data_IF_328515500323
#
_entry.id   IF_328515500323
#
_cell.length_a   1.000
_cell.length_b   1.000
_cell.length_c   1.000
_cell.angle_alpha   90.00
_cell.angle_beta   90.00
_cell.angle_gamma   90.00
#
_symmetry.space_group_name_H-M   'P 1'
#
loop_
_entity.id
_entity.type
_entity.pdbx_description
1 polymer ?
#
# COMPACT_ATOMS: atom_id res chain seq x y z
N UNK A 1 -25.34 -56.46 -27.93
CA UNK A 1 -26.33 -56.76 -27.65
C UNK A 1 -27.36 -55.95 -27.10
N UNK A 2 -28.26 -55.39 -27.81
CA UNK A 2 -29.17 -54.76 -26.75
C UNK A 2 -30.54 -56.42 -26.46
N UNK A 3 -31.37 -56.06 -25.86
CA UNK A 3 -32.30 -54.80 -25.62
C UNK A 3 -32.97 -54.30 -23.76
N UNK A 4 -33.21 -53.57 -23.56
CA UNK A 4 -34.93 -53.76 -23.92
C UNK A 4 -35.41 -53.31 -22.39
N UNK A 5 -36.49 -52.57 -21.82
CA UNK A 5 -37.63 -51.47 -22.84
C UNK A 5 -38.71 -50.89 -21.48
N UNK A 6 -39.10 -50.16 -21.19
CA UNK A 6 -40.46 -49.99 -21.45
C UNK A 6 -40.96 -50.03 -19.51
N UNK A 7 -41.77 -49.21 -18.92
CA UNK A 7 -43.19 -47.88 -19.36
C UNK A 7 -43.62 -47.81 -18.11
N UNK A 8 -43.67 -46.02 -18.48
CA UNK A 8 -45.08 -45.68 -17.94
C UNK A 8 -46.10 -45.89 -16.82
N UNK A 9 -46.64 -44.94 -16.14
CA UNK A 9 -47.79 -44.11 -16.89
C UNK A 9 -48.29 -43.36 -15.46
N UNK A 10 -48.76 -42.17 -15.60
CA UNK A 10 -49.97 -41.43 -15.26
C UNK A 10 -50.01 -41.11 -13.85
N UNK A 11 -50.66 -40.03 -13.50
CA UNK A 11 -51.36 -39.15 -13.23
C UNK A 11 -52.10 -38.90 -11.43
N UNK A 12 -52.72 -38.00 -10.80
CA UNK A 12 -53.36 -36.85 -11.41
C UNK A 12 -53.65 -36.26 -10.25
N UNK A 13 -54.16 -34.66 -10.32
CA UNK A 13 -54.98 -33.99 -9.93
C UNK A 13 -54.89 -33.19 -8.71
N UNK A 14 -54.66 -32.53 -8.72
CA UNK A 14 -54.97 -30.51 -8.11
C UNK A 14 -54.88 -29.99 -6.41
N UNK A 15 -54.72 -29.43 -5.97
CA UNK A 15 -55.73 -28.18 -5.66
C UNK A 15 -54.84 -26.77 -5.89
N UNK A 16 -55.02 -25.84 -5.77
CA UNK A 16 -54.88 -24.43 -5.76
C UNK A 16 -54.93 -24.18 -4.27
N UNK A 17 -53.90 -23.69 -3.95
CA UNK A 17 -54.56 -22.29 -2.84
C UNK A 17 -53.49 -21.14 -3.02
N UNK A 18 -53.97 -19.88 -2.97
CA UNK A 18 -53.78 -18.78 -3.26
C UNK A 18 -52.52 -18.49 -1.68
N UNK A 19 -51.39 -17.58 -1.97
CA UNK A 19 -50.71 -16.90 -1.08
C UNK A 19 -50.12 -15.96 -1.91
N UNK A 20 -50.02 -14.72 -1.78
CA UNK A 20 -50.02 -13.41 -1.84
C UNK A 20 -48.69 -13.08 -1.84
N UNK A 21 -48.04 -12.53 -2.79
CA UNK A 21 -46.66 -12.06 -2.83
C UNK A 21 -46.36 -11.41 -1.78
N UNK A 22 -45.43 -11.96 -1.10
CA UNK A 22 -44.06 -11.10 0.10
C UNK A 22 -43.48 -10.08 -0.23
N UNK A 23 -43.94 -9.01 -0.10
CA UNK A 23 -42.77 -7.96 -0.15
C UNK A 23 -41.28 -8.26 0.18
N UNK A 24 -40.51 -7.54 -0.63
CA UNK A 24 -38.78 -7.51 -0.81
C UNK A 24 -38.77 -6.95 0.58
N UNK A 25 -37.89 -7.58 1.40
CA UNK A 25 -37.24 -6.23 2.55
C UNK A 25 -36.07 -5.86 1.52
N UNK A 26 -36.18 -4.60 2.31
CA UNK A 26 -35.21 -3.98 1.56
C UNK A 26 -34.03 -4.01 2.30
N UNK A 27 -33.17 -4.36 2.06
CA UNK A 27 -31.35 -4.74 2.27
C UNK A 27 -30.84 -3.37 3.02
N UNK A 28 -31.00 -2.77 3.87
CA UNK A 28 -29.97 -1.58 4.07
C UNK A 28 -28.88 -1.74 4.07
N UNK A 29 -28.15 -1.46 2.70
CA UNK A 29 -26.57 -1.19 3.06
C UNK A 29 -26.76 -0.47 4.07
N UNK A 30 -25.77 -0.61 4.85
CA UNK A 30 -24.78 0.29 5.66
C UNK A 30 -23.69 0.46 4.80
N UNK A 31 -23.54 1.78 4.47
CA UNK A 31 -22.50 2.74 3.90
C UNK A 31 -21.69 2.84 4.88
N UNK A 32 -20.93 1.79 4.78
CA UNK A 32 -19.00 1.61 4.53
C UNK A 32 -18.58 3.22 4.93
N UNK A 33 -18.07 3.76 5.93
CA UNK A 33 -17.16 4.79 5.85
C UNK A 33 -15.94 4.54 5.20
N UNK A 34 -16.18 5.93 4.31
CA UNK A 34 -15.14 5.94 3.13
C UNK A 34 -13.73 6.66 4.07
N UNK A 35 -13.65 6.85 5.58
CA UNK A 35 -12.82 7.67 6.21
C UNK A 35 -11.68 6.07 6.25
N UNK A 36 -10.35 6.20 5.60
CA UNK A 36 -9.33 5.02 6.67
C UNK A 36 -9.41 5.32 8.00
N UNK A 37 -9.21 4.15 9.22
CA UNK A 37 -9.05 3.69 10.35
C UNK A 37 -8.25 4.62 10.65
N UNK A 38 -7.97 5.60 11.48
CA UNK A 38 -7.12 6.45 12.00
C UNK A 38 -6.08 5.08 13.07
N UNK A 39 -4.90 5.52 12.49
CA UNK A 39 -3.84 4.49 13.72
C UNK A 39 -3.75 4.92 15.06
N UNK A 40 -4.06 4.06 15.81
CA UNK A 40 -4.33 4.20 17.42
C UNK A 40 -2.68 4.73 17.83
N UNK A 41 -2.16 5.19 18.65
CA UNK A 41 -1.39 5.98 19.00
C UNK A 41 -0.96 4.61 20.32
N UNK A 42 0.07 3.83 20.13
CA UNK A 42 0.30 2.51 21.10
C UNK A 42 -0.19 3.03 22.43
N UNK A 43 -0.31 2.67 23.26
CA UNK A 43 -0.44 2.93 24.72
C UNK A 43 0.98 2.84 25.23
N UNK A 44 1.26 3.96 25.87
CA UNK A 44 2.43 3.89 26.53
C UNK A 44 3.15 2.82 27.02
N UNK A 45 2.13 2.15 27.68
CA UNK A 45 2.75 1.08 28.52
C UNK A 45 2.72 -0.47 27.81
N UNK A 46 2.59 -0.48 26.21
CA UNK A 46 2.59 -1.84 25.49
C UNK A 46 3.82 -2.87 26.03
N UNK A 47 4.20 -3.50 25.86
CA UNK A 47 5.39 -4.21 26.04
C UNK A 47 6.13 -4.31 24.61
N UNK A 48 7.50 -4.50 24.55
CA UNK A 48 8.17 -4.37 23.75
C UNK A 48 8.70 -6.21 23.45
N UNK A 49 9.24 -6.07 22.09
CA UNK A 49 10.14 -7.46 22.37
C UNK A 49 10.90 -6.87 20.69
N UNK A 50 11.84 -7.56 20.86
CA UNK A 50 12.76 -8.01 19.71
C UNK A 50 12.55 -9.62 19.09
N UNK A 51 12.56 -9.48 17.91
CA UNK A 51 12.38 -10.51 16.90
C UNK A 51 13.04 -10.68 16.01
N UNK A 52 14.91 -10.76 16.00
CA UNK A 52 15.58 -10.92 14.83
C UNK A 52 15.80 -9.28 14.63
N UNK A 53 15.30 -8.85 12.67
CA UNK A 53 15.51 -7.43 12.71
C UNK A 53 14.41 -6.68 13.31
N UNK A 54 13.11 -7.26 13.84
CA UNK A 54 11.82 -6.65 14.21
C UNK A 54 12.23 -6.25 15.45
N UNK A 55 11.51 -4.87 15.77
CA UNK A 55 10.83 -4.88 16.94
C UNK A 55 9.37 -4.92 17.25
N UNK A 56 8.96 -5.46 17.86
CA UNK A 56 7.57 -5.61 18.18
C UNK A 56 7.17 -4.50 19.47
N UNK A 57 5.80 -3.49 19.44
CA UNK A 57 4.96 -3.16 19.94
C UNK A 57 3.99 -3.23 19.75
N UNK A 58 2.94 -3.81 21.00
CA UNK A 58 2.17 -4.43 20.90
C UNK A 58 1.53 -5.20 20.21
N UNK A 59 0.65 -4.66 18.86
CA UNK A 59 -0.19 -5.11 17.54
C UNK A 59 0.67 -4.99 16.81
N UNK A 60 1.83 -4.07 16.59
CA UNK A 60 2.80 -3.79 15.34
C UNK A 60 4.30 -3.68 15.53
N UNK A 61 4.40 -3.99 14.61
CA UNK A 61 6.17 -4.47 14.44
C UNK A 61 6.43 -3.05 13.19
N UNK A 62 7.82 -3.02 13.51
CA UNK A 62 8.51 -1.83 13.19
C UNK A 62 10.45 -2.67 12.67
N UNK A 63 10.55 -2.12 11.47
CA UNK A 63 12.50 -3.15 11.29
C UNK A 63 13.21 -1.47 11.51
N UNK A 64 14.03 -2.36 12.24
CA UNK A 64 14.97 -1.52 12.89
C UNK A 64 16.01 -0.81 11.95
N UNK A 65 16.35 0.37 11.88
CA UNK A 65 16.72 1.30 10.75
C UNK A 65 18.74 1.19 11.17
N UNK A 66 19.43 0.38 10.30
CA UNK A 66 21.03 0.95 10.52
C UNK A 66 21.57 1.85 9.11
N UNK A 67 21.96 3.15 9.82
CA UNK A 67 22.44 3.48 8.51
C UNK A 67 24.12 3.22 8.29
N UNK A 68 23.97 3.66 6.82
CA UNK A 68 25.57 2.66 7.03
C UNK A 68 26.20 3.70 5.67
N UNK A 69 27.08 4.28 6.08
CA UNK A 69 27.32 5.88 4.97
C UNK A 69 28.12 5.37 3.80
N UNK A 70 28.81 4.12 3.62
CA UNK A 70 29.02 3.57 2.53
C UNK A 70 28.42 3.44 1.79
N UNK A 71 27.21 2.66 2.26
CA UNK A 71 25.93 2.69 1.16
C UNK A 71 25.44 3.82 0.79
N UNK A 72 25.19 4.62 1.72
CA UNK A 72 24.49 6.41 1.30
C UNK A 72 25.63 6.32 0.62
N UNK A 73 26.71 6.74 0.23
CA UNK A 73 27.46 7.59 -0.39
C UNK A 73 27.70 6.75 -1.93
N UNK A 74 27.35 5.25 -1.90
CA UNK A 74 27.46 4.20 -3.43
C UNK A 74 25.67 4.98 -4.12
N UNK A 75 24.59 5.32 -2.95
CA UNK A 75 23.39 6.02 -3.62
C UNK A 75 23.84 7.41 -3.98
N UNK A 76 24.31 7.95 -3.41
CA UNK A 76 24.43 9.34 -3.49
C UNK A 76 25.21 9.29 -5.32
N UNK A 77 25.89 8.15 -5.53
CA UNK A 77 27.19 8.64 -6.50
C UNK A 77 26.00 7.91 -7.65
N UNK A 78 25.16 7.15 -7.21
CA UNK A 78 23.83 6.31 -8.16
C UNK A 78 23.09 7.80 -9.10
N UNK A 79 22.57 8.54 -8.09
CA UNK A 79 21.07 9.49 -8.37
C UNK A 79 22.27 10.56 -8.81
N UNK A 80 23.12 11.03 -8.73
CA UNK A 80 23.73 11.97 -8.81
C UNK A 80 24.19 12.12 -10.77
N UNK A 81 25.06 10.50 -10.77
CA UNK A 81 25.05 10.22 -11.92
C UNK A 81 23.79 10.20 -12.90
N UNK A 82 22.60 9.61 -12.71
CA UNK A 82 21.68 9.62 -13.48
C UNK A 82 20.97 11.01 -13.60
N UNK A 83 21.21 12.21 -12.48
CA UNK A 83 21.04 13.91 -12.71
C UNK A 83 22.31 14.05 -14.03
N UNK A 84 23.39 14.05 -13.82
CA UNK A 84 24.31 14.25 -14.79
C UNK A 84 24.13 13.97 -16.20
N UNK A 85 23.61 12.72 -16.76
CA UNK A 85 23.38 11.98 -17.66
C UNK A 85 22.24 12.47 -18.16
N UNK A 86 21.25 13.03 -17.49
CA UNK A 86 19.53 13.30 -17.92
C UNK A 86 19.50 14.80 -17.91
N UNK A 87 20.87 15.75 -17.69
CA UNK A 87 20.46 16.67 -17.75
C UNK A 87 20.29 17.59 -19.15
N UNK A 88 19.85 18.55 -19.41
CA UNK A 88 18.98 19.32 -20.39
C UNK A 88 18.23 18.03 -21.05
N UNK A 89 17.78 16.67 -20.91
CA UNK A 89 16.69 16.25 -21.20
C UNK A 89 15.51 15.91 -20.86
N UNK A 90 15.59 16.02 -19.26
CA UNK A 90 14.41 15.18 -18.30
C UNK A 90 14.36 15.69 -16.84
N UNK A 91 13.50 16.30 -16.41
CA UNK A 91 13.65 16.37 -14.54
C UNK A 91 14.08 15.56 -13.85
N UNK A 92 14.88 15.45 -12.87
CA UNK A 92 14.95 13.98 -12.04
C UNK A 92 14.62 14.51 -11.09
N UNK A 93 13.47 13.78 -10.40
CA UNK A 93 13.51 13.79 -8.68
C UNK A 93 13.90 12.84 -8.16
N UNK A 94 14.58 12.72 -6.91
CA UNK A 94 14.88 11.73 -6.02
C UNK A 94 13.81 12.02 -4.38
N UNK A 95 12.94 10.98 -4.26
CA UNK A 95 12.21 10.81 -2.85
C UNK A 95 12.63 9.77 -1.78
N UNK A 96 13.48 10.04 -1.08
CA UNK A 96 13.57 9.13 -0.05
C UNK A 96 12.40 8.64 0.49
N UNK A 97 11.84 7.68 0.91
CA UNK A 97 10.81 7.15 1.53
C UNK A 97 11.32 6.50 3.26
N UNK A 98 11.33 7.05 4.35
CA UNK A 98 11.07 6.55 5.27
C UNK A 98 10.42 5.41 5.86
N UNK A 99 10.90 4.58 7.12
CA UNK A 99 10.11 3.46 7.22
C UNK A 99 9.17 4.12 8.13
N UNK A 100 8.49 3.15 8.78
CA UNK A 100 7.34 3.04 9.62
C UNK A 100 8.19 3.05 11.22
N UNK A 101 9.51 3.08 11.69
CA UNK A 101 10.81 3.00 12.38
C UNK A 101 10.63 4.57 12.73
N UNK A 102 10.91 5.06 11.97
CA UNK A 102 11.29 6.72 11.48
C UNK A 102 9.77 7.32 11.80
N UNK A 103 8.72 6.89 11.44
CA UNK A 103 7.73 8.04 11.58
C UNK A 103 6.87 7.82 12.17
N UNK A 104 6.19 6.15 12.29
CA UNK A 104 5.33 6.03 13.73
C UNK A 104 5.91 5.12 14.43
N UNK A 105 6.86 4.99 15.06
CA UNK A 105 7.13 4.05 16.21
C UNK A 105 7.30 5.38 17.35
N UNK A 106 7.00 4.86 18.86
CA UNK A 106 6.53 5.57 19.87
C UNK A 106 8.11 6.35 20.01
N UNK A 107 8.25 7.77 19.98
CA UNK A 107 9.18 8.26 20.51
C UNK A 107 10.23 7.83 21.79
N UNK A 108 9.25 7.36 22.94
CA UNK A 108 9.61 6.29 23.83
C UNK A 108 10.26 5.32 23.80
N UNK A 109 10.10 4.80 23.08
CA UNK A 109 10.25 3.24 22.89
C UNK A 109 11.90 3.43 21.89
N UNK A 110 11.46 4.32 20.93
CA UNK A 110 12.67 4.63 19.87
C UNK A 110 14.58 5.06 20.86
N UNK A 111 13.77 5.72 21.58
CA UNK A 111 14.51 6.36 22.72
C UNK A 111 15.31 5.20 23.60
N UNK A 112 15.29 4.34 23.39
CA UNK A 112 15.29 2.80 24.31
C UNK A 112 15.98 2.00 23.46
N UNK A 113 16.32 1.90 22.22
CA UNK A 113 16.55 1.00 21.27
C UNK A 113 18.21 1.63 20.85
N UNK A 114 18.81 0.73 19.72
CA UNK A 114 19.69 1.26 19.66
C UNK A 114 19.65 1.01 17.66
N UNK A 115 18.45 2.52 17.25
CA UNK A 115 18.73 2.43 15.92
C UNK A 115 18.88 3.60 14.88
N UNK A 116 19.37 4.17 13.82
CA UNK A 116 20.05 5.34 13.83
C UNK A 116 18.85 6.23 12.85
N UNK A 117 19.31 7.50 13.28
CA UNK A 117 17.73 8.53 13.00
C UNK A 117 17.75 8.53 11.52
N UNK A 118 16.67 8.21 10.86
CA UNK A 118 16.42 8.26 9.71
C UNK A 118 16.45 9.97 8.82
N UNK A 119 16.33 10.95 9.83
CA UNK A 119 16.19 12.19 9.42
C UNK A 119 17.23 12.68 8.78
N UNK A 120 18.37 12.54 9.75
CA UNK A 120 19.68 12.69 9.51
C UNK A 120 20.22 11.68 8.29
N UNK A 121 20.02 10.65 8.24
CA UNK A 121 20.28 9.69 6.99
C UNK A 121 19.71 10.27 5.68
N UNK A 122 18.51 10.75 5.67
CA UNK A 122 17.53 11.52 4.50
C UNK A 122 18.78 12.90 4.16
N UNK A 123 18.80 13.88 4.88
CA UNK A 123 19.19 14.72 5.00
C UNK A 123 20.57 14.72 4.18
N UNK A 124 21.53 13.71 4.86
CA UNK A 124 23.02 13.34 4.40
C UNK A 124 22.74 12.94 2.82
N UNK A 125 22.29 12.45 2.72
CA UNK A 125 22.09 11.95 1.29
C UNK A 125 21.21 12.93 0.35
N UNK A 126 20.54 13.91 0.79
CA UNK A 126 19.74 15.10 -0.01
C UNK A 126 21.38 16.14 -0.09
N UNK A 127 21.65 16.39 0.64
CA UNK A 127 22.87 17.46 0.75
C UNK A 127 23.95 17.09 -0.16
N UNK A 128 24.13 15.41 -0.50
CA UNK A 128 25.30 15.00 -1.73
C UNK A 128 24.61 15.08 -3.17
N UNK A 129 23.05 14.54 -2.69
CA UNK A 129 22.44 14.62 -4.46
C UNK A 129 21.92 16.17 -5.10
N UNK A 130 21.75 17.05 -4.25
CA UNK A 130 21.47 18.07 -4.73
C UNK A 130 22.58 18.79 -5.51
N UNK A 131 23.81 18.69 -5.30
CA UNK A 131 24.64 19.89 -6.17
C UNK A 131 24.60 18.58 -7.68
N UNK A 132 23.75 17.94 -8.03
CA UNK A 132 24.26 17.49 -9.12
C UNK A 132 23.07 17.75 -9.62
N UNK A 133 22.21 18.75 -9.85
CA UNK A 133 21.03 19.07 -10.33
C UNK A 133 19.78 18.35 -10.37
N UNK A 134 19.75 17.40 -9.43
CA UNK A 134 18.54 16.60 -8.92
C UNK A 134 17.73 17.24 -7.98
N UNK A 135 16.54 17.06 -7.92
CA UNK A 135 15.55 17.93 -7.35
C UNK A 135 15.21 16.89 -6.10
N UNK A 136 15.16 17.01 -4.86
CA UNK A 136 15.67 15.91 -3.77
C UNK A 136 13.82 16.29 -3.12
N UNK A 137 12.63 15.49 -3.09
CA UNK A 137 11.68 15.86 -2.78
C UNK A 137 11.34 15.40 -1.15
N UNK A 138 11.21 15.96 -0.21
CA UNK A 138 11.85 16.29 0.87
C UNK A 138 10.25 15.24 1.64
N UNK A 139 9.75 14.43 2.17
CA UNK A 139 8.22 13.83 2.43
C UNK A 139 8.47 13.80 4.39
N UNK A 140 9.31 13.43 4.39
CA UNK A 140 10.07 13.16 6.14
C UNK A 140 8.99 13.66 7.04
N UNK A 141 8.71 15.30 7.01
CA UNK A 141 8.02 15.82 8.23
C UNK A 141 6.82 15.71 7.55
N UNK A 142 6.67 15.73 6.35
CA UNK A 142 4.97 15.74 5.62
C UNK A 142 3.93 14.62 6.77
N UNK A 143 5.09 13.40 6.81
CA UNK A 143 4.53 12.01 6.85
C UNK A 143 4.81 11.96 8.83
N UNK A 144 5.87 12.99 9.57
CA UNK A 144 5.93 12.85 10.91
C UNK A 144 4.58 13.84 11.24
N UNK A 145 4.35 14.73 10.68
CA UNK A 145 2.91 15.27 11.58
C UNK A 145 1.63 14.99 11.02
N UNK A 146 1.91 13.40 10.43
CA UNK A 146 0.98 12.37 10.03
C UNK A 146 0.76 11.55 10.91
N UNK A 147 1.66 11.40 11.44
CA UNK A 147 2.11 9.91 12.34
C UNK A 147 0.93 9.07 13.25
N UNK A 148 0.19 9.86 13.48
CA UNK A 148 -1.12 9.53 13.90
C UNK A 148 -2.53 8.77 13.13
N UNK A 149 -2.15 8.74 11.76
CA UNK A 149 -2.73 8.25 10.84
C UNK A 149 -2.71 7.00 10.36
N UNK A 150 -3.25 5.94 9.53
CA UNK A 150 -3.46 4.87 9.19
C UNK A 150 -2.33 5.05 8.11
N UNK A 151 -0.58 5.83 8.36
CA UNK A 151 -0.18 5.94 7.28
C UNK A 151 0.92 4.88 7.06
N UNK A 152 0.84 4.02 7.92
CA UNK A 152 1.92 2.54 7.76
C UNK A 152 0.96 1.29 8.21
N UNK A 153 1.35 0.32 7.65
CA UNK A 153 0.59 -0.80 7.92
C UNK A 153 1.32 -1.50 9.33
N UNK A 154 0.69 -2.06 9.98
CA UNK A 154 0.84 -2.38 11.56
C UNK A 154 1.49 -3.99 11.39
N UNK A 155 1.61 -4.70 10.00
CA UNK A 155 2.13 -6.25 10.03
C UNK A 155 2.80 -6.58 8.83
N UNK A 156 3.04 -4.87 8.09
CA UNK A 156 3.91 -5.10 7.04
C UNK A 156 5.23 -3.64 6.96
N UNK A 157 5.85 -3.98 6.15
CA UNK A 157 7.12 -2.82 5.88
C UNK A 157 6.50 -1.45 5.29
N UNK A 158 5.46 -1.78 4.24
CA UNK A 158 5.47 -0.59 3.78
C UNK A 158 4.51 0.39 4.17
N UNK A 159 4.35 1.61 3.26
CA UNK A 159 3.39 2.45 4.20
C UNK A 159 1.67 2.20 3.22
N UNK A 160 1.13 2.95 3.57
CA UNK A 160 -0.34 2.63 3.10
C UNK A 160 -0.01 3.24 2.01
N UNK A 161 -1.52 3.12 1.41
CA UNK A 161 -2.09 3.98 0.24
C UNK A 161 -2.20 5.81 0.29
N UNK A 162 -2.38 5.72 2.09
CA UNK A 162 -2.35 6.92 2.74
C UNK A 162 -1.47 7.82 2.43
N UNK A 163 -0.34 7.04 3.36
CA UNK A 163 0.94 7.83 3.14
C UNK A 163 1.70 7.73 2.05
N UNK A 164 1.46 7.01 0.90
CA UNK A 164 1.66 7.67 -0.46
C UNK A 164 1.09 8.14 -1.03
N UNK A 165 -0.19 9.07 -0.66
CA UNK A 165 -0.96 9.70 -1.03
C UNK A 165 -0.23 11.27 -0.47
N UNK A 166 -0.02 11.38 0.29
CA UNK A 166 0.60 12.50 0.95
C UNK A 166 2.16 12.70 0.69
N UNK A 167 3.37 12.01 0.25
CA UNK A 167 4.21 11.69 -0.21
C UNK A 167 3.93 12.43 -1.95
N UNK A 168 2.64 12.22 -2.55
CA UNK A 168 2.51 12.36 -3.85
C UNK A 168 1.99 14.12 -3.89
N UNK A 169 1.11 14.08 -2.74
CA UNK A 169 1.24 15.68 -2.83
C UNK A 169 2.54 16.67 -2.78
N UNK A 170 3.38 16.33 -2.01
CA UNK A 170 4.71 16.93 -1.91
C UNK A 170 5.57 16.18 -3.27
N UNK A 171 5.51 15.63 -4.05
CA UNK A 171 6.19 15.36 -4.98
C UNK A 171 5.56 16.20 -6.29
N UNK A 172 4.07 16.51 -6.34
CA UNK A 172 3.34 16.88 -7.32
C UNK A 172 3.32 18.48 -7.25
N UNK A 173 3.39 18.74 -5.87
CA UNK A 173 3.66 20.58 -5.49
C UNK A 173 5.74 20.73 -6.41
N UNK A 174 6.83 19.80 -6.20
CA UNK A 174 7.64 19.72 -6.36
C UNK A 174 7.84 20.19 -7.42
N UNK A 175 6.93 18.98 -8.54
CA UNK A 175 7.46 19.50 -9.76
C UNK A 175 5.96 20.34 -10.55
N UNK A 176 5.88 21.18 -9.47
CA UNK A 176 4.80 22.40 -10.36
C UNK A 176 3.47 22.01 -10.67
N UNK A 177 2.90 20.83 -10.28
CA UNK A 177 1.68 20.60 -10.14
C UNK A 177 0.37 20.49 -9.33
N UNK A 178 -0.36 20.42 -9.05
CA UNK A 178 -1.39 20.63 -7.90
C UNK A 178 -1.52 19.50 -8.41
N UNK A 179 -1.82 18.41 -6.63
CA UNK A 179 -2.45 17.42 -6.34
C UNK A 179 -4.09 16.94 -6.76
N UNK A 180 -4.32 16.12 -6.90
CA UNK A 180 -5.96 15.81 -6.79
C UNK A 180 -6.01 15.62 -5.47
N UNK A 181 -7.76 15.88 -4.94
CA UNK A 181 -7.97 16.02 -3.53
C UNK A 181 -8.18 14.24 -3.10
N UNK A 182 -8.01 14.19 -2.29
CA UNK A 182 -8.65 12.74 -1.60
C UNK A 182 -9.54 12.16 -1.56
N UNK A 183 -10.44 13.00 -1.75
CA UNK A 183 -12.11 12.37 -1.74
C UNK A 183 -12.33 12.56 -3.49
N UNK A 184 -11.24 12.47 -4.05
CA UNK A 184 -12.10 12.82 -5.73
C UNK A 184 -11.64 11.21 -5.73
N UNK A 185 -11.04 10.54 -5.32
CA UNK A 185 -10.62 8.80 -5.26
C UNK A 185 -12.11 7.78 -5.33
N UNK A 186 -11.57 7.43 -5.92
CA UNK A 186 -12.70 5.79 -5.46
C UNK A 186 -12.13 5.08 -4.65
N UNK A 187 -12.62 4.45 -3.27
CA UNK A 187 -11.81 4.03 -2.25
C UNK A 187 -12.12 2.52 -2.17
N UNK A 188 -11.49 1.55 -2.58
CA UNK A 188 -11.56 -0.09 -2.30
C UNK A 188 -10.94 -0.45 -1.11
N UNK A 189 -11.29 -0.87 -0.38
CA UNK A 189 -10.68 -1.97 1.09
C UNK A 189 -11.03 -3.42 1.22
N UNK A 190 -9.20 -4.16 1.32
CA UNK A 190 -9.38 -5.25 1.34
C UNK A 190 -8.44 -5.70 2.81
N UNK A 191 -10.07 -5.64 4.07
CA UNK A 191 -9.73 -6.14 4.89
C UNK A 191 -8.99 -7.42 5.46
N UNK A 192 -8.69 -7.99 6.36
CA UNK A 192 -7.49 -8.83 7.39
C UNK A 192 -6.62 -9.49 6.22
N UNK A 193 -5.68 -8.27 6.37
CA UNK A 193 -4.41 -8.19 5.37
C UNK A 193 -3.31 -8.48 6.74
N UNK A 194 -2.43 -9.21 6.58
CA UNK A 194 -1.21 -10.11 7.47
C UNK A 194 0.06 -10.20 6.39
N UNK A 195 0.79 -8.76 6.67
CA UNK A 195 1.71 -8.60 5.78
C UNK A 195 3.02 -9.07 5.69
N UNK A 196 4.18 -9.02 5.70
CA UNK A 196 5.61 -9.08 5.67
C UNK A 196 6.05 -9.77 7.22
N UNK A 197 6.02 -7.95 8.00
CA UNK A 197 6.29 -8.07 9.28
C UNK A 197 5.52 -10.00 10.31
N UNK A 198 4.77 -9.88 9.89
CA UNK A 198 3.85 -10.98 10.17
C UNK A 198 4.37 -12.50 9.99
N UNK A 199 4.73 -12.60 8.56
CA UNK A 199 5.49 -13.92 8.06
C UNK A 199 6.85 -13.63 9.16
N UNK A 200 7.82 -12.86 8.89
CA UNK A 200 8.94 -12.66 9.39
C UNK A 200 9.27 -12.97 10.75
N UNK A 201 8.21 -12.85 11.06
CA UNK A 201 7.42 -12.83 13.05
C UNK A 201 7.10 -14.12 13.45
N UNK A 202 7.50 -15.45 12.31
CA UNK A 202 7.12 -16.38 12.44
C UNK A 202 5.48 -16.61 12.90
N UNK A 203 4.56 -15.88 12.42
CA UNK A 203 3.38 -15.66 12.85
C UNK A 203 2.74 -15.33 14.26
N UNK A 204 3.17 -14.21 14.87
CA UNK A 204 3.17 -13.90 15.83
C UNK A 204 2.05 -13.61 16.43
N UNK A 205 1.07 -14.32 17.03
CA UNK A 205 -0.29 -14.34 17.97
C UNK A 205 -0.98 -12.65 17.85
N UNK A 206 -0.07 -12.00 18.20
CA UNK A 206 -0.13 -10.35 19.15
C UNK A 206 -0.38 -9.74 17.35
N UNK A 207 0.01 -9.62 16.29
CA UNK A 207 0.20 -8.95 15.13
C UNK A 207 -1.53 -9.75 14.46
N UNK A 208 -1.52 -11.03 14.75
CA UNK A 208 -2.74 -11.43 14.33
C UNK A 208 -4.31 -11.15 14.81
N UNK A 209 -3.78 -10.36 16.10
CA UNK A 209 -5.27 -9.86 16.65
C UNK A 209 -5.37 -8.64 15.68
N UNK A 210 -4.81 -7.90 15.78
CA UNK A 210 -5.08 -6.36 14.77
C UNK A 210 -5.05 -6.89 13.34
N UNK A 211 -5.14 -7.49 12.19
CA UNK A 211 -5.15 -7.55 11.13
C UNK A 211 -5.59 -6.38 10.38
N UNK A 212 -4.61 -5.28 9.57
CA UNK A 212 -4.70 -4.31 8.16
C UNK A 212 -5.16 -4.58 7.49
N UNK A 213 -5.51 -3.53 6.93
CA UNK A 213 -6.73 -3.38 5.66
C UNK A 213 -6.05 -2.16 4.56
N UNK A 214 -6.09 -2.84 3.57
CA UNK A 214 -5.27 -2.57 2.68
C UNK A 214 -6.69 -1.19 2.01
N UNK A 215 -6.07 0.14 2.27
CA UNK A 215 -6.98 0.94 1.46
C UNK A 215 -6.19 1.04 -0.29
N UNK A 216 -7.19 1.31 -1.24
CA UNK A 216 -6.30 1.48 -2.64
C UNK A 216 -7.32 2.36 -2.72
N UNK A 217 -6.54 3.63 -3.23
CA UNK A 217 -7.33 5.00 -4.33
C UNK A 217 -7.26 5.08 -5.51
N UNK A 218 -8.19 4.38 -6.10
CA UNK A 218 -8.59 4.41 -7.39
C UNK A 218 -8.71 5.67 -8.72
N UNK A 219 -8.03 6.10 -9.19
CA UNK A 219 -7.73 7.61 -9.87
C UNK A 219 -9.19 7.60 -10.18
N UNK A 220 -9.61 8.68 -10.60
CA UNK A 220 -10.90 9.74 -11.48
C UNK A 220 -11.00 9.22 -13.12
N UNK A 221 -9.44 9.53 -13.44
CA UNK A 221 -9.75 9.44 -14.60
C UNK A 221 -8.95 7.81 -15.25
N UNK A 222 -9.79 7.01 -16.59
CA UNK A 222 -9.01 6.46 -16.95
C UNK A 222 -7.70 5.91 -17.07
N UNK A 223 -6.85 5.45 -16.19
CA UNK A 223 -5.88 4.89 -16.80
C UNK A 223 -5.70 2.92 -16.56
N UNK A 224 -4.85 2.64 -17.99
CA UNK A 224 -4.66 1.14 -17.80
C UNK A 224 -2.98 1.22 -17.92
N UNK A 225 -2.91 -0.12 -17.40
CA UNK A 225 -1.61 -0.67 -17.28
C UNK A 225 -1.28 -1.69 -17.96
N UNK A 226 -0.13 -2.11 -18.72
CA UNK A 226 0.18 -2.65 -19.46
C UNK A 226 1.49 -3.57 -18.26
N UNK A 227 1.31 -4.94 -18.18
CA UNK A 227 2.49 -5.53 -17.12
C UNK A 227 3.18 -6.72 -17.93
N UNK A 228 4.18 -6.49 -17.82
CA UNK A 228 5.43 -7.27 -18.37
C UNK A 228 5.81 -8.46 -17.38
N UNK A 229 5.13 -9.59 -17.76
CA UNK A 229 5.11 -10.87 -16.46
C UNK A 229 6.65 -11.34 -17.32
N UNK A 230 7.26 -11.25 -18.21
CA UNK A 230 8.69 -11.78 -18.86
C UNK A 230 8.81 -11.08 -20.37
N UNK A 231 9.88 -11.18 -21.22
CA UNK A 231 10.27 -10.61 -22.26
C UNK A 231 9.37 -11.16 -23.23
N UNK A 232 8.16 -11.99 -23.25
CA UNK A 232 7.66 -12.25 -23.98
C UNK A 232 5.73 -12.50 -23.77
N UNK A 233 5.49 -12.29 -22.69
CA UNK A 233 4.19 -12.36 -21.97
C UNK A 233 3.82 -10.71 -21.26
N UNK A 234 3.40 -10.41 -22.25
CA UNK A 234 2.45 -8.64 -21.87
C UNK A 234 0.95 -9.30 -21.59
N UNK A 235 0.13 -8.16 -20.52
CA UNK A 235 -0.86 -8.05 -20.76
C UNK A 235 -0.99 -6.68 -20.11
N UNK A 236 -2.41 -6.30 -20.37
CA UNK A 236 -2.89 -5.21 -19.50
C UNK A 236 -4.07 -5.68 -18.76
N UNK A 237 -3.83 -5.01 -17.51
CA UNK A 237 -4.24 -5.04 -16.41
C UNK A 237 -5.23 -4.05 -15.45
N UNK A 238 -5.72 -3.70 -14.65
CA UNK A 238 -6.28 -2.83 -13.43
C UNK A 238 -5.24 -2.33 -12.84
N UNK A 239 -5.35 -1.08 -12.92
CA UNK A 239 -4.42 -0.72 -11.80
C UNK A 239 -4.40 -0.75 -10.62
N UNK A 240 -5.61 -0.80 -10.16
CA UNK A 240 -6.29 -1.47 -8.94
C UNK A 240 -7.25 -3.00 -9.39
N UNK A 241 -6.45 -4.17 -8.78
CA UNK A 241 -7.13 -5.31 -8.72
C UNK A 241 -8.17 -5.65 -7.79
N UNK A 242 -9.00 -6.31 -7.99
CA UNK A 242 -9.96 -7.18 -6.73
C UNK A 242 -9.06 -8.22 -5.74
N UNK A 243 -8.53 -8.52 -4.80
CA UNK A 243 -7.74 -9.06 -3.92
C UNK A 243 -8.78 -9.41 -2.79
N UNK A 244 -9.51 -9.36 -2.71
CA UNK A 244 -10.50 -9.82 -1.46
C UNK A 244 -10.37 -10.86 -0.89
N UNK A 245 -10.09 -12.18 -2.23
CA UNK A 245 -10.23 -13.44 -1.97
C UNK A 245 -8.76 -14.04 -1.87
N UNK A 246 -7.58 -13.03 -1.79
CA UNK A 246 -6.19 -13.46 -2.53
C UNK A 246 -5.25 -12.53 -0.90
N UNK A 247 -4.57 -14.04 -0.15
CA UNK A 247 -3.87 -13.66 1.31
C UNK A 247 -2.86 -12.49 0.80
N UNK A 248 -2.18 -12.09 -0.04
CA UNK A 248 -1.35 -10.74 -0.62
C UNK A 248 -2.19 -9.98 -1.07
N UNK A 249 -3.21 -9.29 0.00
CA UNK A 249 -3.71 -8.04 -0.22
C UNK A 249 -3.08 -6.75 -1.12
N UNK A 250 -1.86 -6.84 -0.98
CA UNK A 250 -0.89 -5.73 -1.39
C UNK A 250 -1.09 -5.97 -2.64
N UNK A 251 -0.95 -7.09 -3.70
CA UNK A 251 -0.94 -7.45 -4.96
C UNK A 251 -2.14 -6.51 -5.64
N UNK A 252 -2.97 -6.00 -5.11
CA UNK A 252 -3.82 -4.66 -5.59
C UNK A 252 -3.27 -3.98 -6.26
N UNK A 253 -2.18 -3.14 -5.97
CA UNK A 253 -1.63 -2.67 -6.62
C UNK A 253 -0.34 -2.96 -7.62
N UNK A 254 -1.04 -2.51 -8.91
CA UNK A 254 -0.58 -2.56 -10.53
C UNK A 254 0.53 -3.99 -10.34
N UNK A 255 -0.41 -5.09 -9.97
CA UNK A 255 -0.25 -6.69 -9.42
C UNK A 255 1.13 -6.65 -8.53
N UNK A 256 1.66 -6.14 -7.80
CA UNK A 256 2.77 -6.34 -7.13
C UNK A 256 4.00 -6.10 -8.19
N UNK A 257 5.03 -7.07 -7.62
CA UNK A 257 6.58 -6.79 -8.18
C UNK A 257 6.69 -7.28 -9.84
N UNK A 258 6.41 -6.91 -10.19
CA UNK A 258 6.67 -7.11 -12.20
C UNK A 258 8.14 -6.38 -12.54
N UNK A 259 8.94 -7.19 -13.66
CA UNK A 259 10.13 -6.80 -14.31
C UNK A 259 9.58 -5.25 -14.95
N UNK A 260 8.83 -4.98 -15.60
CA UNK A 260 8.21 -4.14 -16.27
C UNK A 260 6.84 -3.58 -15.95
N UNK A 261 6.39 -2.35 -15.90
CA UNK A 261 5.03 -1.98 -16.13
C UNK A 261 4.56 -0.72 -17.05
N UNK A 262 4.14 -0.44 -17.61
CA UNK A 262 3.94 1.20 -18.34
C UNK A 262 2.09 1.61 -17.55
N UNK A 263 2.38 2.69 -16.86
CA UNK A 263 0.91 3.16 -16.97
C UNK A 263 0.01 4.17 -18.12
N UNK A 264 -0.64 3.93 -18.61
CA UNK A 264 -1.35 4.84 -19.40
C UNK A 264 -2.28 5.97 -18.96
N UNK A 265 -2.39 7.13 -19.49
CA UNK A 265 -3.31 7.62 -19.42
C UNK A 265 -3.88 8.16 -20.51
N UNK A 266 -4.83 7.69 -20.87
CA UNK A 266 -5.05 7.94 -22.56
C UNK A 266 -5.96 9.63 -22.57
N UNK A 267 -6.32 10.31 -21.33
CA UNK A 267 -6.98 11.63 -21.24
C UNK A 267 -5.78 12.73 -21.39
N UNK A 268 -4.86 12.02 -21.12
CA UNK A 268 -3.46 13.14 -20.89
C UNK A 268 -2.43 12.76 -22.04
N UNK A 269 -2.53 13.72 -23.56
CA UNK A 269 -1.35 13.03 -24.00
C UNK A 269 -0.29 14.55 -24.50
N UNK A 270 0.35 14.43 -23.90
CA UNK A 270 1.95 15.44 -23.94
C UNK A 270 2.44 15.22 -25.05
#
# INVERSE_FOLDING_TARGET
>A
SHPGDTSEVSSDVSSAESSEPSKPESSSSSAVSSEPPKQQTPAQTQATQTLGALLINGDTAYEYYNFVRSTADLYISAISRAGTLLAGKTNVYDMVVPTSMGITAPDNVVATINTSDQKKAIDYMYSGIAKNGVKTVSIYDTLKARRNEYIYFRTDHHWTALGAYYAYCDFAKAAGGAPAALDSFKVHQFPNYLGSFYNSSKKLPQLAANPDTVFAYEPTETNTIEVHYSKTSVKNEAIISDMSNVGSKYLTFIKGDRPYSIIHNPAKTD
#
